data_IF_433906566093
#
_entry.id   IF_433906566093
#
_cell.length_a   1.000
_cell.length_b   1.000
_cell.length_c   1.000
_cell.angle_alpha   90.00
_cell.angle_beta   90.00
_cell.angle_gamma   90.00
#
_symmetry.space_group_name_H-M   'P 1'
#
loop_
_entity.id
_entity.type
_entity.pdbx_description
1 polymer ?
#
# COMPACT_ATOMS: atom_id res chain seq x y z
N UNK A 1 -19.87 -4.56 24.33
CA UNK A 1 -18.71 -5.09 23.53
C UNK A 1 -19.20 -4.98 21.89
N UNK A 2 -18.55 -4.05 20.93
CA UNK A 2 -19.43 -3.77 19.79
C UNK A 2 -19.72 -4.88 18.89
N UNK A 3 -20.79 -4.60 18.49
CA UNK A 3 -21.09 -5.53 17.17
C UNK A 3 -21.04 -5.16 15.99
N UNK A 4 -19.89 -6.51 15.45
CA UNK A 4 -20.13 -6.26 13.97
C UNK A 4 -20.82 -6.68 12.68
N UNK A 5 -21.16 -5.65 11.30
CA UNK A 5 -22.04 -6.50 10.54
C UNK A 5 -21.16 -6.67 9.16
N UNK A 6 -20.55 -7.40 8.53
CA UNK A 6 -20.29 -7.57 7.46
C UNK A 6 -20.88 -7.67 5.89
N UNK A 7 -21.13 -7.04 5.36
CA UNK A 7 -21.60 -7.20 3.55
C UNK A 7 -20.39 -7.24 2.69
N UNK A 8 -20.66 -7.71 1.69
CA UNK A 8 -20.06 -7.70 0.37
C UNK A 8 -21.27 -7.05 -0.20
N UNK A 9 -20.85 -6.34 -1.65
CA UNK A 9 -21.59 -5.93 -2.86
C UNK A 9 -21.24 -5.66 -4.09
N UNK A 10 -21.26 -6.10 -4.64
CA UNK A 10 -20.30 -6.05 -5.58
C UNK A 10 -18.74 -6.39 -5.32
N UNK A 11 -17.78 -5.00 -5.83
CA UNK A 11 -16.47 -5.69 -5.78
C UNK A 11 -15.85 -4.94 -4.20
N UNK A 12 -17.01 -4.19 -3.42
CA UNK A 12 -16.73 -3.51 -2.50
C UNK A 12 -17.14 -4.36 -0.97
N UNK A 13 -16.27 -4.59 -0.03
CA UNK A 13 -16.43 -4.76 1.80
C UNK A 13 -16.94 -3.59 2.23
N UNK A 14 -18.04 -3.37 3.35
CA UNK A 14 -19.16 -2.85 3.83
C UNK A 14 -19.15 -3.27 4.99
N UNK A 15 -18.19 -3.11 6.11
CA UNK A 15 -18.15 -3.28 7.61
C UNK A 15 -19.26 -2.37 8.98
N UNK A 16 -19.45 -2.77 8.92
CA UNK A 16 -20.80 -1.53 10.06
C UNK A 16 -20.32 -2.35 11.14
N UNK A 17 -19.97 -1.34 12.63
CA UNK A 17 -19.69 -1.28 13.74
C UNK A 17 -20.50 -0.70 14.73
N UNK A 18 -21.25 -1.47 15.37
CA UNK A 18 -22.59 -0.92 16.34
C UNK A 18 -21.61 -0.90 17.48
N UNK A 19 -21.41 0.11 18.43
CA UNK A 19 -20.65 0.31 19.28
C UNK A 19 -21.87 -0.10 20.55
N UNK A 20 -21.33 -0.56 21.63
CA UNK A 20 -22.27 -0.37 23.16
C UNK A 20 -22.63 0.91 23.53
N UNK A 21 -23.02 0.69 24.64
CA UNK A 21 -23.47 2.21 25.54
C UNK A 21 -22.27 2.30 26.37
N UNK A 22 -21.46 1.41 26.71
CA UNK A 22 -19.35 1.76 27.34
C UNK A 22 -18.50 2.45 26.71
N UNK A 23 -19.12 1.93 25.16
CA UNK A 23 -17.91 1.91 24.62
C UNK A 23 -18.12 3.52 23.73
N UNK A 24 -17.05 4.35 23.89
CA UNK A 24 -16.89 5.59 23.12
C UNK A 24 -16.01 5.79 22.41
N UNK A 25 -16.36 6.58 21.03
CA UNK A 25 -15.11 6.93 19.77
C UNK A 25 -14.57 7.84 20.59
N UNK A 26 -12.82 7.73 20.58
CA UNK A 26 -12.20 9.18 20.49
C UNK A 26 -12.09 9.94 18.88
N UNK A 27 -13.42 10.93 19.15
CA UNK A 27 -13.47 11.71 17.99
C UNK A 27 -12.04 12.36 17.08
N UNK A 28 -11.63 12.52 18.22
CA UNK A 28 -9.88 13.30 17.50
C UNK A 28 -9.19 12.04 16.62
N UNK A 29 -8.96 10.77 17.31
CA UNK A 29 -8.44 9.89 16.72
C UNK A 29 -9.11 9.49 15.18
N UNK A 30 -10.61 9.60 15.40
CA UNK A 30 -11.04 9.17 13.97
C UNK A 30 -11.31 10.13 13.00
N UNK A 31 -10.95 11.65 13.14
CA UNK A 31 -10.92 12.29 12.61
C UNK A 31 -9.72 12.76 11.48
N UNK A 32 -8.66 12.25 13.02
CA UNK A 32 -7.39 11.86 11.82
C UNK A 32 -7.01 11.01 11.63
N UNK A 33 -7.58 9.82 11.71
CA UNK A 33 -7.21 8.63 10.86
C UNK A 33 -7.98 8.31 9.67
N UNK A 34 -9.56 9.14 9.71
CA UNK A 34 -9.97 9.51 8.14
C UNK A 34 -9.51 10.57 7.41
N UNK A 35 -8.15 11.62 7.71
CA UNK A 35 -7.26 12.20 6.77
C UNK A 35 -6.56 11.34 5.99
N UNK A 36 -6.31 9.97 6.82
CA UNK A 36 -5.18 9.19 6.11
C UNK A 36 -5.77 8.20 5.16
N UNK A 37 -5.00 7.27 4.15
CA UNK A 37 -5.22 6.48 3.21
C UNK A 37 -4.03 5.63 3.07
N UNK A 38 -4.50 4.54 4.27
CA UNK A 38 -3.10 3.32 4.58
C UNK A 38 -3.91 2.41 4.01
N UNK A 39 -2.82 2.01 3.49
CA UNK A 39 -2.53 0.20 2.62
C UNK A 39 -3.25 -0.43 3.66
N UNK A 40 -3.87 -1.64 3.61
CA UNK A 40 -4.33 -1.99 4.30
C UNK A 40 -4.91 -1.83 6.14
N UNK A 41 -5.68 -0.70 5.66
CA UNK A 41 -7.17 -0.46 6.53
C UNK A 41 -8.21 -0.16 5.79
N UNK A 42 -9.28 -0.66 6.52
CA UNK A 42 -10.52 -0.16 5.61
C UNK A 42 -10.66 1.51 6.07
N UNK A 43 -11.24 1.91 5.34
CA UNK A 43 -11.00 3.69 4.94
C UNK A 43 -13.10 3.54 5.87
N UNK A 44 -12.86 5.03 6.99
CA UNK A 44 -13.82 5.48 7.05
C UNK A 44 -14.66 5.50 6.29
N UNK A 45 -16.08 5.59 6.23
CA UNK A 45 -17.03 5.89 5.25
C UNK A 45 -18.27 6.88 6.20
N UNK A 46 -18.57 6.83 6.95
CA UNK A 46 -19.36 7.22 7.68
C UNK A 46 -19.69 7.06 9.26
N UNK A 47 -19.81 7.89 10.70
CA UNK A 47 -20.23 7.95 11.79
C UNK A 47 -21.63 8.38 12.23
N UNK A 48 -22.53 7.54 12.31
CA UNK A 48 -23.91 7.58 12.90
C UNK A 48 -24.34 7.68 13.95
N UNK A 49 -24.36 8.09 15.30
CA UNK A 49 -23.89 7.88 16.50
C UNK A 49 -23.22 6.40 16.57
N UNK A 50 -23.86 6.20 17.26
CA UNK A 50 -22.75 5.25 18.10
C UNK A 50 -22.68 3.87 16.95
N UNK A 51 -22.67 4.53 15.36
CA UNK A 51 -22.55 3.35 14.36
C UNK A 51 -21.40 3.82 13.22
N UNK A 52 -20.27 2.91 12.95
CA UNK A 52 -19.29 3.41 12.35
C UNK A 52 -19.79 2.36 11.01
N UNK A 53 -19.50 3.15 10.21
CA UNK A 53 -19.22 2.19 8.73
C UNK A 53 -17.46 2.73 7.99
N UNK A 54 -17.26 1.44 7.78
CA UNK A 54 -16.21 0.93 7.00
C UNK A 54 -16.43 0.56 5.44
N UNK A 55 -15.30 0.80 4.88
CA UNK A 55 -15.36 0.20 3.61
C UNK A 55 -14.21 0.16 3.03
N UNK A 56 -13.92 -0.55 2.22
CA UNK A 56 -12.91 -1.21 1.31
C UNK A 56 -13.03 -2.66 0.24
N UNK A 57 -12.18 -2.63 -0.70
CA UNK A 57 -11.92 -3.91 -1.47
C UNK A 57 -12.61 -4.95 -1.11
N UNK A 58 -13.57 -6.05 -2.07
CA UNK A 58 -14.41 -7.23 -1.38
C UNK A 58 -12.73 -8.10 -0.97
N UNK A 59 -13.33 -9.33 0.25
CA UNK A 59 -12.51 -9.84 0.96
C UNK A 59 -13.76 -10.75 1.67
N UNK A 60 -13.07 -12.04 1.96
CA UNK A 60 -13.70 -12.88 3.41
C UNK A 60 -12.72 -12.20 4.67
N UNK A 61 -13.50 -13.08 5.40
CA UNK A 61 -12.76 -12.64 7.00
C UNK A 61 -11.52 -13.71 6.90
N UNK A 62 -10.28 -13.68 7.33
CA UNK A 62 -9.29 -14.03 7.64
C UNK A 62 -9.34 -15.20 7.85
N UNK A 63 -10.46 -15.82 9.04
CA UNK A 63 -10.51 -16.77 9.61
C UNK A 63 -11.13 -17.57 8.62
N UNK A 64 -12.30 -17.34 7.87
CA UNK A 64 -12.36 -18.09 6.52
C UNK A 64 -11.97 -18.51 5.80
N UNK A 65 -10.49 -17.78 5.43
CA UNK A 65 -9.42 -18.21 4.46
C UNK A 65 -8.77 -19.38 5.19
N UNK A 66 -8.32 -19.10 6.34
CA UNK A 66 -7.29 -20.03 6.99
C UNK A 66 -7.93 -21.40 7.44
N UNK A 67 -9.32 -21.49 6.89
CA UNK A 67 -10.08 -23.01 6.88
C UNK A 67 -9.59 -23.68 5.39
N UNK A 68 -9.56 -23.09 4.54
CA UNK A 68 -8.70 -23.38 3.52
C UNK A 68 -7.36 -23.58 3.09
N UNK A 69 -6.92 -24.72 2.65
CA UNK A 69 -5.24 -24.83 2.80
C UNK A 69 -4.66 -23.94 2.53
N UNK A 70 -3.24 -23.20 2.86
CA UNK A 70 -2.25 -22.09 2.73
C UNK A 70 -1.01 -23.03 2.34
N UNK A 71 -0.62 -22.59 1.50
CA UNK A 71 1.11 -22.90 0.91
C UNK A 71 1.92 -21.39 2.64
N UNK A 72 3.60 -22.66 2.82
CA UNK A 72 4.25 -21.81 3.33
C UNK A 72 4.41 -20.58 2.90
N UNK A 73 4.70 -20.42 1.70
CA UNK A 73 4.72 -18.80 0.61
C UNK A 73 3.37 -17.86 1.48
N UNK A 74 2.02 -18.44 1.17
CA UNK A 74 0.80 -17.61 2.04
C UNK A 74 0.68 -17.48 3.39
N UNK A 75 1.25 -18.37 4.26
CA UNK A 75 1.74 -18.24 5.75
C UNK A 75 2.11 -17.22 6.02
N UNK A 76 3.66 -17.27 5.56
CA UNK A 76 4.30 -16.17 5.68
C UNK A 76 4.02 -14.79 5.11
N UNK A 77 3.15 -14.62 4.17
CA UNK A 77 3.14 -13.40 3.12
C UNK A 77 1.79 -12.51 4.22
N UNK A 78 1.17 -13.63 4.95
CA UNK A 78 0.06 -13.20 6.08
C UNK A 78 1.02 -12.30 6.92
N UNK A 79 1.40 -13.55 7.83
CA UNK A 79 2.52 -12.90 8.72
C UNK A 79 3.04 -11.69 8.52
N UNK A 80 3.88 -11.41 7.36
CA UNK A 80 4.46 -9.75 7.27
C UNK A 80 3.46 -9.16 6.82
N UNK A 81 2.31 -9.66 6.46
CA UNK A 81 1.25 -8.04 6.13
C UNK A 81 0.55 -7.54 8.05
N UNK A 82 0.62 -8.63 8.55
CA UNK A 82 0.73 -7.89 10.47
C UNK A 82 2.18 -7.08 10.51
N UNK A 83 2.84 -7.24 10.18
CA UNK A 83 4.36 -6.89 10.75
C UNK A 83 3.93 -4.83 9.71
N UNK A 84 4.02 -5.21 8.30
CA UNK A 84 3.71 -4.34 7.89
C UNK A 84 2.50 -3.15 8.51
N UNK A 85 1.83 -4.07 8.40
CA UNK A 85 0.44 -3.05 9.40
C UNK A 85 1.26 -2.60 9.92
N UNK A 86 1.57 -3.05 11.45
CA UNK A 86 1.98 -1.96 12.46
C UNK A 86 3.05 -1.01 12.30
N UNK A 87 4.04 -1.63 11.34
CA UNK A 87 5.27 -0.47 10.96
C UNK A 87 4.64 0.83 10.18
N UNK A 88 3.69 0.45 9.37
CA UNK A 88 2.58 1.44 9.07
C UNK A 88 1.61 2.33 9.62
N UNK A 89 1.16 2.07 10.98
CA UNK A 89 0.73 2.51 11.77
C UNK A 89 1.10 3.43 12.72
N UNK A 90 2.49 2.77 13.29
CA UNK A 90 3.42 3.54 13.89
C UNK A 90 3.91 4.93 13.22
N UNK A 91 4.24 4.69 11.68
CA UNK A 91 4.90 5.94 11.08
C UNK A 91 3.86 7.16 10.88
N UNK A 92 2.32 6.43 10.35
CA UNK A 92 1.61 7.43 10.64
C UNK A 92 0.86 7.74 11.76
N UNK A 93 1.66 7.86 13.04
CA UNK A 93 0.83 8.46 14.54
C UNK A 93 -0.35 7.44 14.78
N UNK A 94 -0.58 6.61 14.37
CA UNK A 94 -1.79 5.48 14.65
C UNK A 94 -1.55 4.49 15.72
N UNK A 95 -2.16 5.22 16.67
CA UNK A 95 -2.45 3.78 17.84
C UNK A 95 -2.12 2.04 17.72
N UNK A 96 -1.78 1.28 17.95
CA UNK A 96 -1.90 -0.18 17.44
C UNK A 96 -2.81 -0.63 18.30
N UNK A 97 -3.25 0.14 19.61
CA UNK A 97 -4.52 -0.96 20.05
C UNK A 97 -5.42 -0.42 19.34
N UNK A 98 -5.97 0.35 18.70
CA UNK A 98 -6.89 1.04 18.12
C UNK A 98 -6.94 0.16 16.92
N UNK A 99 -6.36 -0.66 16.45
CA UNK A 99 -6.61 -1.60 15.36
C UNK A 99 -7.46 -2.84 16.12
N UNK A 100 -8.21 -3.62 15.14
CA UNK A 100 -9.12 -4.75 15.58
C UNK A 100 -8.32 -6.10 15.60
N UNK A 101 -7.60 -6.33 16.49
CA UNK A 101 -6.69 -7.85 16.27
C UNK A 101 -7.72 -9.03 16.33
N UNK A 102 -8.33 -9.24 15.66
CA UNK A 102 -9.33 -10.47 15.72
C UNK A 102 -9.41 -10.95 14.04
N UNK A 103 -9.13 -12.40 13.84
CA UNK A 103 -8.68 -13.03 12.62
C UNK A 103 -10.29 -12.90 12.41
N UNK A 104 -11.60 -12.82 13.00
CA UNK A 104 -12.66 -12.71 12.34
C UNK A 104 -13.57 -11.36 11.81
N UNK A 105 -12.41 -10.32 12.20
CA UNK A 105 -12.82 -9.23 11.49
C UNK A 105 -11.22 -8.72 10.44
N UNK A 106 -10.81 -9.17 10.28
CA UNK A 106 -9.53 -9.27 9.48
C UNK A 106 -9.89 -9.75 8.20
N UNK A 107 -10.18 -8.68 7.05
CA UNK A 107 -10.30 -9.26 5.89
C UNK A 107 -9.44 -9.23 4.74
N UNK A 108 -9.18 -10.92 4.04
CA UNK A 108 -8.63 -11.06 3.21
C UNK A 108 -9.32 -11.18 1.47
N UNK A 109 -8.38 -10.30 0.62
CA UNK A 109 -9.10 -10.08 -0.22
C UNK A 109 -8.46 -11.42 -1.30
N UNK A 110 -8.99 -12.26 -1.76
CA UNK A 110 -8.45 -13.75 -2.15
C UNK A 110 -7.87 -13.49 -3.57
N UNK A 111 -7.83 -12.75 -4.58
CA UNK A 111 -7.05 -12.67 -5.50
C UNK A 111 -6.01 -11.64 -5.14
N UNK A 112 -5.99 -10.82 -4.23
CA UNK A 112 -4.95 -9.88 -3.92
C UNK A 112 -4.22 -10.63 -3.11
N UNK A 113 -4.63 -11.30 -2.09
CA UNK A 113 -4.09 -11.74 -0.72
C UNK A 113 -3.86 -10.92 -0.07
N UNK A 114 -3.96 -9.54 -0.02
CA UNK A 114 -3.80 -8.34 1.13
C UNK A 114 -5.05 -8.39 1.97
N UNK A 115 -4.64 -8.38 3.17
CA UNK A 115 -5.17 -8.48 4.64
C UNK A 115 -5.71 -6.55 4.59
N UNK A 116 -7.18 -6.27 4.88
CA UNK A 116 -7.83 -5.00 5.74
C UNK A 116 -8.09 -5.13 7.37
N UNK A 117 -7.91 -4.50 7.56
CA UNK A 117 -7.80 -3.90 9.22
C UNK A 117 -8.80 -3.29 9.37
N UNK A 118 -9.15 -3.18 10.49
CA UNK A 118 -10.36 -2.06 11.06
C UNK A 118 -9.63 -0.96 11.82
N UNK A 119 -9.96 0.19 11.81
CA UNK A 119 -9.05 0.95 12.80
C UNK A 119 -10.48 1.36 14.04
N UNK A 120 -10.34 1.13 14.98
CA UNK A 120 -11.49 1.69 15.78
C UNK A 120 -11.19 2.13 17.44
N UNK A 121 -10.87 3.76 17.36
CA UNK A 121 -10.28 4.57 18.09
C UNK A 121 -11.67 4.28 19.47
N UNK A 122 -11.22 4.09 20.39
CA UNK A 122 -12.17 3.82 21.57
C UNK A 122 -11.42 4.61 22.96
N UNK A 123 -12.04 5.27 23.46
CA UNK A 123 -11.75 5.98 24.53
C UNK A 123 -10.76 5.63 26.26
N UNK A 124 -11.96 4.34 26.04
CA UNK A 124 -12.15 3.98 27.22
C UNK A 124 -10.96 2.31 27.00
N UNK A 125 -10.98 2.20 26.02
CA UNK A 125 -9.58 0.81 25.91
C UNK A 125 -8.17 0.89 26.28
N UNK A 126 -8.33 0.68 27.60
CA UNK A 126 -6.94 0.15 28.45
C UNK A 126 -6.13 -1.14 27.92
N UNK A 127 -6.64 -2.04 26.92
CA UNK A 127 -5.94 -3.13 26.24
C UNK A 127 -4.73 -2.67 25.84
N UNK A 128 -3.68 -3.29 25.81
CA UNK A 128 -1.92 -3.06 24.76
C UNK A 128 -2.74 -3.64 23.45
N UNK A 129 -1.75 -3.55 22.35
CA UNK A 129 -1.94 -4.36 21.06
C UNK A 129 -1.43 -5.77 21.73
N UNK A 130 -2.41 -6.38 21.05
CA UNK A 130 -1.51 -8.19 21.36
C UNK A 130 -1.55 -8.72 20.00
N UNK A 131 -0.69 -8.41 19.24
CA UNK A 131 -0.18 -8.37 17.86
C UNK A 131 0.30 -10.05 17.86
N UNK A 132 1.25 -10.29 19.18
CA UNK A 132 1.56 -11.29 19.34
C UNK A 132 0.59 -12.85 19.12
N UNK A 133 -0.68 -12.11 20.16
CA UNK A 133 -1.79 -13.67 20.52
C UNK A 133 -2.48 -13.39 19.04
N UNK A 134 -2.47 -11.95 18.11
CA UNK A 134 -3.18 -12.15 16.82
C UNK A 134 -2.09 -13.16 15.87
N UNK A 135 -0.83 -12.95 16.20
CA UNK A 135 -0.47 -13.74 15.11
C UNK A 135 -0.61 -15.44 15.43
N UNK A 136 -0.50 -15.93 16.86
CA UNK A 136 -1.02 -17.16 17.37
C UNK A 136 -2.29 -17.50 17.22
N UNK A 137 -3.23 -16.51 16.85
CA UNK A 137 -4.81 -17.07 16.41
C UNK A 137 -4.45 -17.69 15.01
N UNK A 138 -3.45 -16.75 14.05
CA UNK A 138 -3.44 -17.32 12.77
C UNK A 138 -2.90 -18.28 12.53
N UNK A 139 -1.94 -18.83 13.49
CA UNK A 139 -1.60 -20.26 13.57
C UNK A 139 -2.14 -21.15 13.83
N UNK A 140 -2.67 -20.99 14.71
CA UNK A 140 -3.76 -22.31 15.31
C UNK A 140 -5.24 -22.26 14.15
N UNK A 141 -5.61 -21.23 13.94
CA UNK A 141 -6.58 -21.25 12.80
C UNK A 141 -6.29 -21.69 11.23
N UNK A 142 -4.65 -21.74 11.17
CA UNK A 142 -4.61 -22.11 9.54
C UNK A 142 -4.68 -23.81 9.16
N UNK A 143 -5.21 -24.11 8.27
CA UNK A 143 -4.83 -25.44 7.31
C UNK A 143 -3.79 -25.96 6.61
N UNK A 144 -2.90 -26.15 7.11
CA UNK A 144 -1.67 -25.89 6.12
C UNK A 144 -1.75 -27.26 5.05
N UNK A 145 -1.04 -26.84 3.63
CA UNK A 145 -0.90 -27.65 2.74
C UNK A 145 -0.39 -28.56 3.23
N UNK A 146 -0.30 -29.21 1.87
CA UNK A 146 1.11 -30.75 2.51
C UNK A 146 2.42 -30.44 1.56
N UNK A 147 3.32 -29.83 2.05
CA UNK A 147 4.60 -29.65 1.20
C UNK A 147 5.90 -30.21 1.62
N UNK A 148 7.04 -30.32 0.94
CA UNK A 148 7.73 -30.93 1.94
C UNK A 148 8.66 -30.58 3.12
N UNK A 149 8.15 -29.28 3.58
CA UNK A 149 8.52 -28.49 4.43
C UNK A 149 7.38 -27.96 4.99
N UNK A 150 6.75 -29.12 6.15
CA UNK A 150 6.25 -28.78 6.81
C UNK A 150 6.50 -28.29 9.07
N UNK A 151 7.50 -28.52 8.66
CA UNK A 151 8.16 -28.20 9.84
C UNK A 151 8.51 -26.33 10.12
N UNK A 152 8.37 -26.01 9.50
CA UNK A 152 8.47 -23.96 9.52
C UNK A 152 7.37 -23.80 10.24
N UNK A 153 6.21 -24.04 10.40
CA UNK A 153 5.31 -23.96 11.39
C UNK A 153 5.74 -24.29 13.04
N UNK A 154 6.11 -25.65 13.15
CA UNK A 154 6.79 -25.64 14.57
C UNK A 154 8.36 -25.04 14.96
N UNK A 155 8.59 -24.12 13.81
CA UNK A 155 10.20 -23.23 14.15
C UNK A 155 9.67 -22.30 14.18
N UNK A 156 8.62 -21.40 13.43
CA UNK A 156 7.66 -20.41 14.12
C UNK A 156 7.46 -20.11 14.81
N UNK A 157 6.58 -21.10 15.40
CA UNK A 157 6.01 -20.94 16.75
C UNK A 157 7.11 -21.08 17.86
N UNK A 158 8.17 -21.97 17.80
CA UNK A 158 8.94 -21.77 18.92
C UNK A 158 9.70 -20.25 18.54
N UNK A 159 10.10 -20.09 17.47
CA UNK A 159 10.63 -18.22 17.85
C UNK A 159 9.84 -17.49 18.32
N UNK A 160 8.37 -17.33 17.62
CA UNK A 160 7.92 -16.37 18.68
C UNK A 160 7.40 -16.76 20.29
N UNK A 161 7.78 -17.77 20.20
CA UNK A 161 7.50 -17.81 21.83
C UNK A 161 9.09 -17.42 22.72
N UNK A 162 10.27 -17.61 22.21
CA UNK A 162 11.02 -17.09 22.35
C UNK A 162 11.15 -15.74 22.50
N UNK A 163 10.27 -14.65 22.01
CA UNK A 163 10.03 -13.58 22.04
C UNK A 163 9.46 -13.06 23.28
N UNK A 164 10.43 -12.17 23.87
CA UNK A 164 9.67 -11.55 25.45
C UNK A 164 8.02 -10.18 25.50
N UNK A 165 8.86 -9.96 24.22
CA UNK A 165 7.69 -8.70 23.39
C UNK A 165 7.15 -9.29 21.98
N UNK A 166 6.77 -8.27 21.52
CA UNK A 166 6.54 -7.98 19.82
C UNK A 166 7.48 -7.06 19.66
N UNK A 167 8.13 -7.31 18.78
CA UNK A 167 9.51 -7.19 17.91
C UNK A 167 9.02 -7.40 16.48
N UNK A 168 9.00 -6.21 15.46
CA UNK A 168 8.43 -6.12 14.49
C UNK A 168 9.96 -6.55 13.23
N UNK A 169 10.91 -6.14 14.08
CA UNK A 169 12.52 -6.44 13.20
C UNK A 169 13.23 -7.66 13.61
N UNK A 170 12.72 -8.20 14.62
CA UNK A 170 13.07 -9.76 14.72
C UNK A 170 12.03 -10.64 13.71
N UNK A 171 10.97 -10.45 13.97
CA UNK A 171 9.75 -11.31 13.66
C UNK A 171 10.14 -11.28 11.56
N UNK A 172 10.39 -9.89 11.09
CA UNK A 172 10.72 -9.59 9.40
C UNK A 172 11.84 -10.49 9.38
N UNK A 173 13.29 -10.42 10.24
CA UNK A 173 14.26 -10.81 9.46
C UNK A 173 14.50 -12.35 9.70
N UNK A 174 13.25 -13.02 10.73
CA UNK A 174 13.06 -14.40 10.83
C UNK A 174 12.26 -15.19 9.44
N UNK A 175 11.08 -14.49 8.77
CA UNK A 175 10.39 -14.67 8.01
C UNK A 175 11.38 -14.19 6.80
N UNK A 176 11.97 -13.41 6.61
CA UNK A 176 12.98 -12.96 5.36
C UNK A 176 14.17 -14.66 5.15
N UNK A 177 14.28 -14.71 6.18
CA UNK A 177 14.97 -16.47 6.67
C UNK A 177 14.33 -17.07 5.71
N UNK A 178 13.31 -18.21 6.29
CA UNK A 178 12.80 -18.63 5.62
C UNK A 178 11.93 -18.50 4.08
N UNK A 179 11.83 -17.04 3.75
CA UNK A 179 11.50 -16.74 2.47
C UNK A 179 11.65 -15.35 2.21
N UNK A 180 12.88 -15.32 1.66
CA UNK A 180 13.40 -13.62 1.03
C UNK A 180 11.98 -12.89 0.51
N UNK A 181 11.49 -13.89 -0.78
CA UNK A 181 10.65 -13.43 -1.53
C UNK A 181 9.23 -13.04 -0.88
N UNK A 182 8.83 -12.72 -0.19
CA UNK A 182 7.41 -12.64 0.93
C UNK A 182 7.79 -11.19 1.50
N UNK A 183 9.18 -10.87 2.14
CA UNK A 183 9.32 -9.75 2.60
C UNK A 183 9.94 -8.31 1.27
N UNK A 184 10.26 -8.96 0.26
CA UNK A 184 10.45 -8.03 -0.92
C UNK A 184 9.53 -7.72 -1.63
N UNK A 185 8.06 -8.51 -1.33
CA UNK A 185 7.03 -8.71 -2.03
C UNK A 185 6.17 -7.46 -1.68
N UNK A 186 6.45 -7.56 -0.19
CA UNK A 186 4.95 -6.55 1.00
C UNK A 186 6.42 -4.99 0.85
N UNK A 187 7.84 -4.67 0.63
CA UNK A 187 8.78 -3.80 0.62
C UNK A 187 8.27 -3.20 -0.78
N UNK A 188 8.31 -3.83 -1.81
CA UNK A 188 7.60 -3.36 -3.17
C UNK A 188 6.45 -2.73 -2.87
N UNK A 189 5.45 -3.26 -2.64
CA UNK A 189 4.56 -2.91 -2.87
C UNK A 189 4.11 -1.57 -2.13
N UNK A 190 5.16 -1.10 -0.68
CA UNK A 190 4.77 0.03 -0.36
C UNK A 190 6.01 0.97 -1.09
N UNK A 191 6.65 0.99 -1.52
CA UNK A 191 7.73 2.16 -2.57
C UNK A 191 6.87 2.76 -3.57
N UNK A 192 6.24 1.97 -3.91
CA UNK A 192 4.93 2.57 -5.00
C UNK A 192 3.63 3.58 -4.47
N UNK A 193 3.89 3.75 -2.89
CA UNK A 193 3.03 4.77 -2.05
C UNK A 193 3.70 5.98 -1.87
N UNK A 194 4.99 6.26 -1.82
CA UNK A 194 5.70 7.22 -1.42
C UNK A 194 5.33 8.06 -1.83
N UNK A 195 4.52 8.94 -2.70
CA UNK A 195 4.66 9.61 -3.22
C UNK A 195 4.23 10.93 -2.68
N UNK A 196 4.12 11.22 -1.57
CA UNK A 196 4.46 12.53 -0.83
C UNK A 196 5.06 12.51 0.79
N UNK A 197 5.86 12.59 1.12
CA UNK A 197 6.58 13.41 2.05
C UNK A 197 8.26 13.38 2.14
N UNK A 198 8.70 14.50 1.88
CA UNK A 198 9.92 15.51 2.34
C UNK A 198 11.19 14.66 2.84
N UNK A 199 12.17 14.19 1.85
CA UNK A 199 13.60 14.28 2.33
C UNK A 199 13.69 14.06 3.81
N UNK A 200 14.42 12.81 4.14
CA UNK A 200 15.53 12.78 5.08
C UNK A 200 15.84 10.98 4.56
N UNK A 201 17.16 10.58 4.00
CA UNK A 201 17.63 9.26 3.93
C UNK A 201 18.11 9.16 5.72
N UNK A 202 17.59 8.20 6.21
CA UNK A 202 18.29 7.26 7.27
C UNK A 202 18.54 6.26 6.88
N UNK A 203 19.95 6.03 7.03
CA UNK A 203 21.25 5.09 6.70
C UNK A 203 20.42 3.66 7.94
N UNK A 204 20.21 3.23 7.16
CA UNK A 204 20.51 1.45 7.94
C UNK A 204 20.74 0.74 6.79
N UNK A 205 21.90 -0.29 7.17
CA UNK A 205 22.48 -1.28 5.84
C UNK A 205 23.46 -1.02 5.54
N UNK A 206 24.98 -0.33 5.97
CA UNK A 206 25.99 -0.84 5.21
C UNK A 206 26.85 -0.91 6.08
N UNK A 207 27.20 -2.38 6.30
CA UNK A 207 28.05 -3.01 7.34
C UNK A 207 27.88 -4.55 7.07
N UNK A 208 28.86 -5.30 6.03
CA UNK A 208 29.22 -6.06 5.87
C UNK A 208 29.59 -6.42 4.61
N UNK A 209 31.60 -5.52 4.66
CA UNK A 209 32.48 -6.63 4.24
C UNK A 209 33.17 -6.10 2.18
N UNK A 210 34.02 -5.28 2.38
CA UNK A 210 35.50 -5.49 2.43
C UNK A 210 36.48 -4.25 2.14
N UNK A 211 37.08 -4.14 3.05
CA UNK A 211 38.39 -3.42 2.97
C UNK A 211 39.17 -2.11 1.44
N UNK A 212 39.80 -1.38 1.27
CA UNK A 212 40.88 -1.21 0.77
C UNK A 212 40.17 -0.03 -0.71
N UNK A 213 41.16 1.27 -0.53
CA UNK A 213 41.98 1.70 -0.35
C UNK A 213 42.02 3.49 -0.98
N UNK A 214 42.12 4.31 -0.18
CA UNK A 214 43.21 5.62 -0.74
C UNK A 214 42.44 6.77 -1.70
N UNK A 215 42.11 7.52 -2.31
CA UNK A 215 42.92 8.55 -1.44
C UNK A 215 42.19 10.29 -1.94
N UNK A 216 42.47 11.09 -1.27
CA UNK A 216 42.85 12.55 -1.39
C UNK A 216 42.58 13.60 -2.02
N UNK A 217 41.40 14.39 -2.03
CA UNK A 217 41.82 15.79 -1.83
C UNK A 217 40.67 16.85 -2.72
N UNK A 218 41.01 17.94 -1.24
CA UNK A 218 40.71 19.30 -1.47
C UNK A 218 39.76 19.98 -2.64
N UNK A 219 39.13 20.61 -1.80
CA UNK A 219 39.09 22.40 -2.62
C UNK A 219 37.54 22.70 -2.50
N UNK A 220 37.45 23.32 -1.65
CA UNK A 220 36.81 25.09 -1.55
C UNK A 220 36.09 25.72 -2.53
N UNK A 221 35.07 26.73 -1.32
CA UNK A 221 34.79 27.67 -1.10
C UNK A 221 34.21 28.35 -2.16
N UNK A 222 33.11 28.89 -2.34
CA UNK A 222 32.61 30.51 -2.42
C UNK A 222 31.11 30.00 -2.27
N UNK A 223 30.80 31.23 -1.00
CA UNK A 223 29.93 32.16 -1.12
C UNK A 223 29.21 32.99 -1.91
N UNK A 224 28.12 33.73 -2.28
CA UNK A 224 27.43 34.90 -2.19
C UNK A 224 25.68 34.91 -2.04
N UNK A 225 25.17 35.69 -1.57
CA UNK A 225 24.22 36.76 -0.89
C UNK A 225 23.78 37.39 -1.92
N UNK A 226 22.42 37.75 -2.35
CA UNK A 226 21.79 38.93 -2.13
C UNK A 226 20.27 39.20 -2.43
N UNK A 227 19.29 38.98 -1.04
CA UNK A 227 18.58 39.97 -1.17
C UNK A 227 17.56 41.20 -2.48
N UNK A 228 16.32 41.07 -1.76
CA UNK A 228 15.85 41.98 -3.09
C UNK A 228 14.37 42.45 -2.56
N UNK A 229 13.67 42.93 -1.34
CA UNK A 229 12.60 43.15 -1.41
C UNK A 229 11.97 43.97 -2.51
N UNK A 230 10.41 44.09 -1.98
CA UNK A 230 10.07 45.17 -2.18
C UNK A 230 8.17 45.04 -2.54
N UNK A 231 7.50 44.92 -1.87
CA UNK A 231 6.02 45.62 -1.85
C UNK A 231 5.05 46.25 -2.87
N UNK A 232 3.44 45.92 -2.90
CA UNK A 232 3.12 46.81 -2.38
C UNK A 232 1.32 46.28 -2.59
N UNK A 233 0.38 46.20 -1.81
CA UNK A 233 -0.76 46.87 -1.45
C UNK A 233 -1.44 47.35 -2.48
N UNK A 234 -2.87 47.38 -2.87
CA UNK A 234 -3.99 47.80 -2.04
C UNK A 234 -5.56 47.32 -2.77
N UNK A 235 -5.98 46.99 -1.85
CA UNK A 235 -7.64 47.77 -1.77
C UNK A 235 -8.44 47.00 -3.15
N UNK A 236 -9.85 46.77 -3.02
CA UNK A 236 -11.07 47.13 -2.16
C UNK A 236 -12.36 46.29 -2.18
N UNK A 237 -13.13 46.56 -1.03
CA UNK A 237 -14.12 46.39 -0.66
C UNK A 237 -15.58 46.19 -2.10
N UNK A 238 -16.17 45.17 -1.58
CA UNK A 238 -17.55 45.37 -1.92
C UNK A 238 -18.47 43.91 -1.78
N UNK A 239 -19.23 44.09 -0.49
CA UNK A 239 -20.35 43.88 -0.20
C UNK A 239 -21.21 43.36 -0.95
N UNK A 240 -22.06 42.50 -0.99
CA UNK A 240 -23.51 42.27 -0.46
C UNK A 240 -23.96 40.83 -0.62
N UNK A 241 -25.06 40.07 0.21
CA UNK A 241 -25.40 39.25 0.17
C UNK A 241 -26.61 39.03 -1.30
N UNK A 242 -27.05 37.39 -0.85
CA UNK A 242 -27.97 37.29 -0.90
C UNK A 242 -28.66 35.55 -0.76
N UNK A 243 -29.23 35.43 0.17
CA UNK A 243 -29.68 33.98 -0.15
C UNK A 243 -30.54 33.36 -0.60
N UNK A 244 -30.44 32.36 -1.23
CA UNK A 244 -31.13 31.18 -1.46
C UNK A 244 -30.86 29.72 -1.25
N UNK A 245 -31.83 29.35 -0.79
CA UNK A 245 -32.11 27.56 -0.67
C UNK A 245 -32.45 26.97 -1.68
N UNK A 246 -32.18 25.85 -1.71
CA UNK A 246 -32.27 24.76 -2.06
C UNK A 246 -31.38 24.95 -4.06
N UNK A 247 -30.45 23.96 -3.54
CA UNK A 247 -29.77 23.38 -4.42
C UNK A 247 -29.45 21.64 -3.56
N UNK A 248 -30.78 20.97 -3.70
CA UNK A 248 -30.07 19.30 -3.54
C UNK A 248 -29.48 18.36 -4.52
N UNK A 249 -28.06 19.32 -4.77
CA UNK A 249 -27.02 18.27 -5.00
C UNK A 249 -27.08 17.05 -5.13
N UNK A 250 -27.97 16.18 -5.40
CA UNK A 250 -27.53 14.61 -5.90
C UNK A 250 -26.30 14.54 -6.59
N UNK A 251 -25.27 14.71 -6.16
CA UNK A 251 -24.13 14.12 -5.93
C UNK A 251 -24.24 12.81 -6.00
N UNK A 252 -25.04 12.23 -7.60
CA UNK A 252 -24.98 10.97 -8.12
C UNK A 252 -23.16 10.25 -8.47
N UNK A 253 -22.05 10.93 -7.30
CA UNK A 253 -21.23 10.41 -7.83
C UNK A 253 -20.76 9.05 -7.63
N UNK A 254 -21.38 8.36 -8.93
CA UNK A 254 -20.84 6.86 -9.63
C UNK A 254 -19.13 7.40 -9.09
N UNK A 255 -18.57 6.72 -8.18
CA UNK A 255 -17.33 6.47 -8.10
C UNK A 255 -16.97 5.31 -8.93
N UNK A 256 -16.97 6.04 -10.19
CA UNK A 256 -16.23 4.95 -11.24
C UNK A 256 -15.44 4.36 -10.30
N UNK A 257 -15.08 3.31 -10.76
CA UNK A 257 -14.07 2.38 -10.14
C UNK A 257 -13.08 2.20 -11.74
N UNK A 258 -11.98 2.94 -11.29
CA UNK A 258 -11.00 3.19 -12.29
C UNK A 258 -10.11 1.93 -11.81
N UNK A 259 -10.68 1.17 -12.83
CA UNK A 259 -9.64 -0.38 -13.31
C UNK A 259 -8.31 0.01 -14.16
N UNK A 260 -7.51 0.18 -13.39
CA UNK A 260 -5.65 0.08 -13.75
C UNK A 260 -5.89 -1.30 -14.29
N UNK A 261 -5.19 -1.20 -15.71
CA UNK A 261 -4.78 -2.24 -16.77
C UNK A 261 -3.37 -2.20 -15.75
N UNK A 262 -3.18 -3.95 -15.67
CA UNK A 262 -1.78 -4.36 -15.01
C UNK A 262 -0.85 -5.08 -16.34
N UNK A 263 0.07 -5.01 -16.32
CA UNK A 263 1.62 -4.84 -17.31
C UNK A 263 1.95 -6.45 -16.44
N UNK A 264 1.90 -7.24 -17.19
CA UNK A 264 3.66 -8.31 -17.12
C UNK A 264 4.35 -8.81 -17.42
N UNK A 265 5.67 -8.57 -16.87
CA UNK A 265 7.23 -8.49 -17.83
C UNK A 265 7.40 -10.10 -17.70
N UNK A 266 7.41 -10.92 -18.60
CA UNK A 266 7.65 -11.97 -18.84
C UNK A 266 9.33 -12.29 -18.32
N UNK A 267 10.32 -11.44 -18.26
CA UNK A 267 11.66 -12.09 -18.08
C UNK A 267 11.77 -11.91 -16.44
N UNK A 268 11.34 -10.88 -15.82
CA UNK A 268 11.18 -10.88 -14.28
C UNK A 268 10.19 -11.54 -13.45
N UNK A 269 9.27 -12.21 -14.09
CA UNK A 269 7.93 -12.24 -13.52
C UNK A 269 7.50 -11.11 -12.79
N UNK A 270 7.56 -9.91 -13.13
CA UNK A 270 6.85 -8.55 -12.33
C UNK A 270 5.37 -8.23 -12.75
N UNK A 271 4.40 -7.83 -12.26
CA UNK A 271 3.33 -7.11 -12.41
C UNK A 271 3.27 -5.85 -12.31
N UNK A 272 2.74 -4.63 -13.19
CA UNK A 272 3.23 -3.90 -12.45
C UNK A 272 1.78 -2.70 -13.22
N UNK A 273 1.01 -1.64 -12.06
CA UNK A 273 0.21 -1.38 -12.57
C UNK A 273 0.34 0.18 -13.40
N UNK A 274 -0.89 0.26 -14.61
CA UNK A 274 -0.55 1.30 -15.08
C UNK A 274 -1.85 2.42 -14.48
N UNK A 275 -1.33 3.03 -13.63
CA UNK A 275 -1.95 3.59 -12.51
C UNK A 275 -1.73 5.13 -12.98
N UNK A 276 -1.36 5.83 -13.87
CA UNK A 276 -1.27 7.15 -14.51
C UNK A 276 -2.18 7.59 -15.71
N UNK A 277 -2.42 8.53 -16.30
CA UNK A 277 -2.80 8.98 -17.38
C UNK A 277 -2.11 8.61 -19.00
N UNK A 278 -0.70 8.64 -18.12
CA UNK A 278 0.68 8.70 -18.81
C UNK A 278 1.60 8.24 -18.64
N UNK A 279 2.15 6.33 -18.83
CA UNK A 279 2.91 5.80 -18.13
C UNK A 279 3.92 5.21 -18.25
N UNK A 280 4.88 6.00 -18.09
CA UNK A 280 6.30 6.18 -18.84
C UNK A 280 7.07 4.19 -18.30
N UNK A 281 7.65 4.30 -19.48
CA UNK A 281 8.55 3.04 -19.74
C UNK A 281 10.34 3.05 -20.17
N UNK A 282 10.99 3.09 -19.39
CA UNK A 282 12.27 2.89 -19.93
C UNK A 282 13.75 2.41 -18.41
N UNK A 283 14.76 2.86 -19.04
CA UNK A 283 16.30 2.45 -18.55
C UNK A 283 16.10 3.61 -17.35
N UNK A 284 15.91 4.61 -17.59
CA UNK A 284 16.55 5.92 -16.46
C UNK A 284 15.39 6.18 -15.41
N UNK A 285 15.66 5.97 -14.29
CA UNK A 285 14.95 5.35 -12.86
C UNK A 285 13.96 6.83 -12.84
N UNK A 286 15.02 8.49 -13.07
CA UNK A 286 14.67 9.53 -12.92
C UNK A 286 13.24 10.20 -14.19
N UNK A 287 13.16 9.52 -15.10
CA UNK A 287 12.39 9.95 -16.20
C UNK A 287 11.15 8.61 -16.62
N UNK A 288 11.15 7.48 -15.57
CA UNK A 288 10.09 5.97 -15.79
C UNK A 288 9.58 6.31 -14.76
N UNK A 289 8.27 5.63 -14.95
CA UNK A 289 7.22 5.05 -14.05
C UNK A 289 7.70 4.16 -13.78
N UNK A 290 8.01 2.73 -14.65
CA UNK A 290 8.36 1.33 -14.57
C UNK A 290 9.72 1.47 -15.12
N UNK A 291 10.95 1.14 -14.24
CA UNK A 291 12.62 1.19 -14.77
C UNK A 291 13.01 -0.26 -14.98
N UNK A 292 13.06 -0.60 -16.29
CA UNK A 292 13.98 -1.37 -16.84
C UNK A 292 14.90 -1.74 -16.57
N UNK A 293 15.71 -2.53 -15.33
CA UNK A 293 16.84 -2.34 -15.61
C UNK A 293 17.77 -3.49 -16.17
N UNK A 294 18.82 -3.37 -15.79
CA UNK A 294 19.95 -4.16 -16.81
C UNK A 294 19.46 -4.82 -18.24
N UNK A 295 18.80 -3.87 -18.88
CA UNK A 295 18.47 -4.10 -20.38
C UNK A 295 19.02 -3.10 -21.14
N UNK A 296 20.02 -3.36 -22.47
CA UNK A 296 20.65 -2.51 -23.16
C UNK A 296 19.91 -1.91 -24.35
N UNK A 297 19.07 -3.12 -24.34
CA UNK A 297 17.29 -2.92 -25.58
C UNK A 297 16.64 -1.84 -25.34
N UNK A 298 16.50 -1.03 -23.99
CA UNK A 298 15.63 -0.44 -23.65
C UNK A 298 16.10 0.86 -23.70
N UNK A 299 15.44 1.76 -24.24
CA UNK A 299 15.87 3.32 -24.19
C UNK A 299 15.92 4.31 -22.84
N UNK A 300 16.16 5.01 -22.67
CA UNK A 300 15.76 5.73 -21.11
C UNK A 300 14.88 6.33 -21.16
N UNK A 301 13.81 6.94 -22.17
CA UNK A 301 12.71 6.89 -22.34
C UNK A 301 12.61 6.39 -23.52
N UNK A 302 11.58 4.81 -23.33
CA UNK A 302 11.26 3.91 -24.46
C UNK A 302 10.10 4.07 -25.12
N UNK A 303 9.29 4.20 -24.53
CA UNK A 303 7.83 4.00 -24.77
C UNK A 303 6.79 4.65 -23.47
N UNK A 304 5.53 4.96 -23.81
CA UNK A 304 4.38 5.62 -23.39
C UNK A 304 3.33 4.80 -23.13
N UNK A 305 2.75 4.56 -21.99
CA UNK A 305 1.79 3.74 -22.08
C UNK A 305 -0.13 4.85 -21.62
N UNK A 306 -0.85 5.19 -22.67
CA UNK A 306 -1.35 6.34 -22.35
C UNK A 306 -2.82 5.56 -22.57
N UNK A 307 -3.77 5.76 -21.19
CA UNK A 307 -4.90 5.78 -20.83
C UNK A 307 -5.91 6.51 -20.82
N UNK A 308 -6.92 6.20 -21.30
CA UNK A 308 -8.04 6.73 -21.86
C UNK A 308 -9.76 5.70 -21.50
N UNK A 309 -9.76 6.24 -20.33
CA UNK A 309 -10.73 5.94 -19.71
C UNK A 309 -10.49 4.02 -20.01
N UNK A 310 -11.30 3.23 -20.44
CA UNK A 310 -11.37 1.52 -20.98
C UNK A 310 -9.97 1.22 -21.75
N UNK A 311 -9.80 2.17 -22.34
CA UNK A 311 -8.61 2.20 -23.47
C UNK A 311 -7.56 2.36 -23.19
N UNK A 312 -6.17 1.40 -23.53
CA UNK A 312 -5.04 2.08 -23.66
C UNK A 312 -4.52 2.09 -24.72
N UNK A 313 -3.53 2.48 -24.97
CA UNK A 313 -2.34 3.02 -26.26
C UNK A 313 -1.27 3.02 -25.66
N UNK A 314 -0.45 2.80 -26.69
CA UNK A 314 1.23 2.71 -26.81
C UNK A 314 1.98 3.05 -27.70
N UNK A 315 2.58 4.26 -27.42
CA UNK A 315 3.66 5.23 -28.07
C UNK A 315 5.05 5.02 -27.94
N UNK A 316 5.80 4.45 -29.07
CA UNK A 316 7.14 4.78 -28.70
C UNK A 316 8.20 5.56 -28.79
N UNK A 317 8.88 6.50 -27.94
CA UNK A 317 9.21 7.53 -27.93
C UNK A 317 10.57 7.47 -28.30
N UNK A 318 10.83 6.99 -30.05
CA UNK A 318 11.74 6.94 -30.29
C UNK A 318 13.19 5.79 -30.36
N UNK A 319 12.58 5.03 -29.80
CA UNK A 319 13.72 4.03 -29.05
C UNK A 319 14.27 3.40 -29.79
N UNK A 320 15.54 3.07 -29.28
CA UNK A 320 16.52 2.73 -30.74
C UNK A 320 16.62 1.39 -31.20
N UNK A 321 15.60 0.95 -30.26
CA UNK A 321 15.51 -0.87 -30.89
C UNK A 321 14.04 -0.97 -31.39
N UNK A 322 13.10 0.04 -31.47
CA UNK A 322 11.93 0.28 -31.45
C UNK A 322 10.91 -0.53 -30.71
N UNK A 323 9.60 -0.02 -30.67
CA UNK A 323 8.55 -1.09 -29.73
C UNK A 323 7.95 -1.68 -30.67
N UNK A 324 7.53 -3.12 -30.04
CA UNK A 324 6.69 -3.65 -30.97
C UNK A 324 5.64 -4.28 -29.94
N UNK A 325 4.23 -5.07 -30.87
CA UNK A 325 3.13 -5.19 -30.40
C UNK A 325 2.68 -6.71 -31.31
N UNK A 326 2.74 -7.59 -30.22
CA UNK A 326 2.11 -8.79 -30.91
C UNK A 326 3.63 -9.33 -32.33
N UNK A 327 4.75 -9.05 -31.97
CA UNK A 327 5.68 -8.94 -33.20
C UNK A 327 5.97 -8.02 -34.34
N UNK A 328 4.99 -6.87 -33.90
CA UNK A 328 5.11 -6.07 -34.93
C UNK A 328 5.43 -4.68 -34.61
N UNK A 329 6.15 -4.01 -35.27
CA UNK A 329 6.77 -2.90 -34.78
C UNK A 329 5.92 -2.18 -34.59
N UNK A 330 5.88 -0.96 -33.60
CA UNK A 330 4.67 0.33 -34.20
C UNK A 330 5.49 1.47 -34.69
N UNK A 331 4.99 2.68 -35.39
CA UNK A 331 5.81 3.64 -35.59
C UNK A 331 5.75 4.50 -34.24
N UNK A 332 6.99 5.04 -34.56
CA UNK A 332 7.43 6.11 -33.42
C UNK A 332 6.47 7.05 -33.59
N UNK A 333 6.64 7.93 -32.12
CA UNK A 333 5.31 9.14 -32.06
C UNK A 333 3.98 8.89 -32.45
N UNK A 334 3.34 7.64 -32.73
CA UNK A 334 2.15 7.33 -33.14
C UNK A 334 1.74 6.56 -32.06
N UNK A 335 -0.01 6.80 -31.72
CA UNK A 335 -0.36 5.85 -30.68
C UNK A 335 -0.93 4.42 -31.46
N UNK A 336 -0.50 3.27 -30.71
CA UNK A 336 -1.11 2.23 -31.02
C UNK A 336 -2.07 1.13 -30.10
N UNK A 337 -3.21 1.38 -30.49
CA UNK A 337 -4.11 0.82 -29.45
C UNK A 337 -3.44 -0.64 -29.12
N UNK A 338 -3.95 -1.19 -27.69
CA UNK A 338 -3.06 -2.52 -27.07
C UNK A 338 -4.31 -2.67 -26.15
N UNK A 339 -4.49 -4.21 -26.47
CA UNK A 339 -5.56 -4.83 -25.64
C UNK A 339 -4.97 -5.82 -24.55
N UNK A 340 -6.11 -6.52 -23.78
CA UNK A 340 -5.70 -7.79 -23.26
C UNK A 340 -4.86 -9.19 -23.97
N UNK A 341 -3.63 -9.00 -23.60
CA UNK A 341 -3.10 -10.22 -24.13
C UNK A 341 -2.16 -10.20 -25.14
N UNK A 342 -1.97 -8.91 -25.21
CA UNK A 342 -0.61 -8.00 -26.23
C UNK A 342 0.24 -8.61 -25.59
#
# INVERSE_FOLDING_TARGET
>A
MARYKVKGKGCQLKVKVKLSFREEIDERQLDFFSSKCIRGLLKLQAKKGNCIEFYGPIGISLFDRLKKPISKYDFFFIMEQVIDITQKANLNSLILRNIVWDIHYVFINETTKELQFIYLPLTNDKKEADVLGFMEQIIYASKIMEEPDTEYISRYVYFLKSLISYDAEKIEKYIFSEDRSVVNTIKRHNVGQSGFMTDKPQHYYEHYGSNKADEEATGLLAEEEATGLLNGADEDMGLLNNYDEEATCLLNTQCEQIHYASMYRLLTNETFLINKPVFRIGKEKSYSDYFVANNNMVSRSHADIISRGERYFIVDLNSKNKTFVNGTPILAQQETEIHDGD
#
